data_IF_564777812551
#
_entry.id   IF_564777812551
#
_cell.length_a   1.000
_cell.length_b   1.000
_cell.length_c   1.000
_cell.angle_alpha   90.00
_cell.angle_beta   90.00
_cell.angle_gamma   90.00
#
_symmetry.space_group_name_H-M   'P 1'
#
loop_
_entity.id
_entity.type
_entity.pdbx_description
1 polymer ?
#
# COMPACT_ATOMS: atom_id res chain seq x y z
N UNK A 1 12.09 -1.44 -19.45
CA UNK A 1 11.67 0.38 -18.36
C UNK A 1 11.39 -0.08 -16.98
N UNK A 2 11.19 -0.07 -16.03
CA UNK A 2 11.10 0.18 -14.81
C UNK A 2 10.45 1.21 -13.99
N UNK A 3 9.08 1.53 -14.05
CA UNK A 3 8.05 2.44 -13.07
C UNK A 3 7.46 1.69 -11.82
N UNK A 4 7.43 2.81 -10.99
CA UNK A 4 6.98 2.38 -9.64
C UNK A 4 5.72 3.26 -9.59
N UNK A 5 4.66 2.41 -8.27
CA UNK A 5 3.37 2.92 -8.29
C UNK A 5 3.12 2.92 -7.17
N UNK A 6 2.86 3.77 -6.22
CA UNK A 6 3.05 4.26 -5.02
C UNK A 6 2.16 5.41 -4.72
N UNK A 7 1.77 5.78 -3.66
CA UNK A 7 1.33 5.97 -2.61
C UNK A 7 1.90 7.47 -2.38
N UNK A 8 0.79 8.42 -2.44
CA UNK A 8 1.34 10.03 -2.20
C UNK A 8 0.36 10.38 -0.45
N UNK A 9 0.24 9.61 -0.29
CA UNK A 9 -0.46 10.22 0.97
C UNK A 9 -0.32 9.10 2.42
N UNK A 10 -2.05 8.63 2.71
CA UNK A 10 -2.11 7.62 4.18
C UNK A 10 -2.14 6.01 3.85
N UNK A 11 -2.33 5.91 2.03
CA UNK A 11 -2.36 4.44 1.70
C UNK A 11 -3.75 4.38 1.42
N UNK A 12 -4.53 3.18 0.92
CA UNK A 12 -5.71 3.12 0.21
C UNK A 12 -6.42 4.25 -1.11
N UNK A 13 -5.17 4.44 -1.73
CA UNK A 13 -5.36 5.61 -2.95
C UNK A 13 -5.82 5.13 -3.99
N UNK A 14 -5.92 3.77 -4.17
CA UNK A 14 -6.47 3.08 -5.37
C UNK A 14 -4.86 2.29 -6.15
N UNK A 15 -3.97 2.00 -5.73
CA UNK A 15 -2.75 1.85 -6.43
C UNK A 15 -3.22 -0.33 -6.59
N UNK A 16 -3.82 -0.67 -6.30
CA UNK A 16 -3.98 -1.89 -6.98
C UNK A 16 -4.86 -1.98 -8.13
N UNK A 17 -5.92 -1.02 -8.12
CA UNK A 17 -6.29 -0.70 -9.65
C UNK A 17 -5.44 -0.23 -10.68
N UNK A 18 -4.84 0.78 -10.11
CA UNK A 18 -3.75 1.43 -11.07
C UNK A 18 -2.42 0.32 -11.67
N UNK A 19 -2.68 -0.52 -10.75
CA UNK A 19 -0.91 -1.61 -10.99
C UNK A 19 -2.21 -2.61 -11.74
N UNK A 20 -3.06 -2.84 -11.78
CA UNK A 20 -3.93 -3.77 -12.64
C UNK A 20 -4.45 -3.30 -14.23
N UNK A 21 -4.70 -2.01 -14.22
CA UNK A 21 -4.87 -1.43 -15.27
C UNK A 21 -3.43 -1.30 -16.02
N UNK A 22 -2.38 -0.94 -15.52
CA UNK A 22 -1.38 -1.24 -16.38
C UNK A 22 -0.21 -1.85 -16.44
N UNK A 23 -0.93 -3.25 -15.74
CA UNK A 23 -0.81 -4.99 -15.96
C UNK A 23 -0.46 -5.31 -17.43
N UNK A 24 -1.65 -4.78 -18.02
CA UNK A 24 -2.04 -5.02 -19.21
C UNK A 24 -0.98 -4.94 -20.23
N UNK A 25 -0.11 -4.02 -19.94
CA UNK A 25 1.01 -3.52 -21.11
C UNK A 25 2.01 -4.00 -20.36
N UNK A 26 2.46 -4.81 -19.16
CA UNK A 26 3.39 -5.04 -18.69
C UNK A 26 4.00 -6.33 -18.88
N UNK A 27 5.58 -6.59 -18.67
CA UNK A 27 5.68 -7.95 -18.75
C UNK A 27 6.23 -8.47 -16.79
N UNK A 28 6.00 -7.71 -16.12
CA UNK A 28 6.33 -8.23 -14.67
C UNK A 28 5.75 -7.20 -13.98
N UNK A 29 5.06 -7.47 -12.67
CA UNK A 29 4.88 -6.88 -11.69
C UNK A 29 5.20 -7.39 -10.53
N UNK A 30 6.01 -6.61 -9.70
CA UNK A 30 6.79 -6.75 -8.11
C UNK A 30 6.05 -6.06 -7.42
N UNK A 31 5.92 -6.66 -5.90
CA UNK A 31 5.22 -6.39 -4.61
C UNK A 31 7.07 -6.53 -4.20
N UNK A 32 7.55 -5.19 -3.72
CA UNK A 32 8.47 -4.53 -3.19
C UNK A 32 9.32 -4.19 -1.44
N UNK A 33 7.64 -4.36 -1.56
CA UNK A 33 7.50 -3.71 0.24
C UNK A 33 6.40 -3.90 1.02
N UNK A 34 6.19 -4.20 2.63
CA UNK A 34 5.20 -4.10 3.28
C UNK A 34 5.12 -6.08 3.61
N UNK A 35 3.61 -6.03 3.46
CA UNK A 35 3.09 -7.74 3.72
C UNK A 35 1.52 -7.53 3.61
N UNK A 36 0.75 -8.52 4.52
CA UNK A 36 -0.16 -8.29 4.55
C UNK A 36 -1.40 -7.67 5.04
N UNK A 37 -0.75 -6.30 5.60
CA UNK A 37 -1.90 -5.62 6.41
C UNK A 37 -2.35 -4.78 5.47
N UNK A 38 -2.43 -4.76 4.15
CA UNK A 38 -3.24 -3.55 3.33
C UNK A 38 -3.64 -4.39 2.35
N UNK A 39 -4.83 -4.19 2.08
CA UNK A 39 -5.53 -5.02 0.87
C UNK A 39 -5.26 -3.98 -0.59
N UNK A 40 -5.21 -4.86 -1.73
CA UNK A 40 -5.70 -4.17 -2.71
C UNK A 40 -6.77 -4.92 -2.86
N UNK A 41 -7.75 -3.57 -3.20
CA UNK A 41 -9.15 -4.21 -3.96
C UNK A 41 -8.87 -4.06 -5.15
N UNK A 42 -9.23 -5.00 -6.53
CA UNK A 42 -9.48 -5.13 -8.06
C UNK A 42 -10.53 -5.86 -8.09
N UNK A 43 -11.68 -4.92 -8.92
CA UNK A 43 -12.32 -5.67 -10.01
C UNK A 43 -12.45 -5.33 -11.29
N UNK A 44 -12.24 -6.67 -11.41
CA UNK A 44 -12.41 -6.87 -13.15
C UNK A 44 -13.49 -8.24 -13.33
N UNK A 45 -13.17 -8.93 -14.83
CA UNK A 45 -13.66 -9.80 -15.58
C UNK A 45 -13.89 -10.89 -14.71
N UNK A 46 -13.02 -11.47 -13.65
CA UNK A 46 -12.93 -12.50 -12.91
C UNK A 46 -14.18 -12.36 -11.11
N UNK A 47 -14.18 -11.12 -11.14
CA UNK A 47 -15.17 -10.62 -10.05
C UNK A 47 -14.13 -9.48 -9.02
N UNK A 48 -14.49 -9.34 -8.04
CA UNK A 48 -13.61 -8.71 -6.99
C UNK A 48 -13.07 -9.69 -5.98
N UNK A 49 -11.73 -8.81 -5.82
CA UNK A 49 -10.50 -9.30 -5.17
C UNK A 49 -10.40 -8.18 -4.28
N UNK A 50 -9.74 -8.64 -2.84
CA UNK A 50 -8.72 -8.24 -1.62
C UNK A 50 -7.35 -8.89 -2.00
N UNK A 51 -6.78 -8.65 -2.67
CA UNK A 51 -5.25 -8.95 -2.44
C UNK A 51 -4.80 -8.57 -1.23
N UNK A 52 -3.50 -8.76 -0.15
CA UNK A 52 -3.14 -8.83 0.46
C UNK A 52 -1.62 -8.96 0.45
N UNK A 53 -1.21 -9.89 -0.32
CA UNK A 53 0.15 -10.80 -0.28
C UNK A 53 0.76 -10.45 -2.47
N UNK A 54 -0.85 -11.15 -2.77
CA UNK A 54 -0.01 -11.45 -4.26
C UNK A 54 -0.10 -10.05 -5.06
N UNK A 55 0.48 -9.49 -6.02
CA UNK A 55 0.73 -8.90 -6.75
C UNK A 55 -0.61 -8.43 -7.72
N UNK A 56 -1.05 -7.34 -7.99
CA UNK A 56 -2.18 -7.18 -8.57
C UNK A 56 -1.97 -7.65 -10.37
N UNK A 57 -0.60 -7.99 -10.49
CA UNK A 57 -0.61 -8.21 -12.26
C UNK A 57 -1.23 -10.09 -12.33
N UNK A 58 -1.28 -10.87 -10.96
CA UNK A 58 -1.70 -11.98 -11.34
C UNK A 58 -3.02 -12.07 -11.93
N UNK A 59 -3.51 -11.53 -12.26
CA UNK A 59 -5.46 -11.49 -13.15
C UNK A 59 -4.69 -11.67 -14.95
N UNK A 60 -3.53 -11.38 -14.90
CA UNK A 60 -2.86 -11.79 -16.47
C UNK A 60 -2.55 -12.48 -16.53
N UNK A 61 -2.72 -13.71 -17.23
CA UNK A 61 -1.54 -14.70 -17.55
C UNK A 61 -0.41 -14.75 -18.10
N UNK A 62 -0.06 -13.56 -18.99
CA UNK A 62 1.38 -13.64 -19.81
C UNK A 62 1.85 -12.58 -19.08
N UNK A 63 1.66 -11.97 -17.45
CA UNK A 63 2.59 -11.39 -16.66
C UNK A 63 2.89 -11.95 -15.81
N UNK A 64 4.31 -11.65 -15.51
CA UNK A 64 5.22 -12.58 -14.19
C UNK A 64 5.22 -11.63 -13.02
N UNK A 65 4.15 -12.62 -11.94
CA UNK A 65 4.04 -11.87 -10.47
C UNK A 65 4.89 -11.97 -9.89
N UNK A 66 5.75 -11.13 -9.01
CA UNK A 66 6.92 -11.33 -8.40
C UNK A 66 6.85 -10.71 -6.86
N UNK A 67 6.95 -11.77 -5.74
CA UNK A 67 7.43 -11.19 -4.76
C UNK A 67 8.70 -11.11 -4.11
N UNK A 68 9.25 -9.71 -3.77
CA UNK A 68 10.65 -9.11 -3.87
C UNK A 68 11.26 -9.35 -2.40
N UNK A 69 12.45 -9.52 -1.99
CA UNK A 69 13.04 -9.84 -0.95
C UNK A 69 12.78 -8.46 -0.02
N UNK A 70 11.84 -7.52 -0.24
CA UNK A 70 11.52 -6.56 1.03
C UNK A 70 10.25 -6.83 1.29
N UNK A 71 9.74 -7.86 0.78
CA UNK A 71 8.46 -8.26 1.57
C UNK A 71 8.28 -8.90 2.82
N UNK A 72 7.01 -8.77 3.81
CA UNK A 72 7.13 -9.89 5.04
C UNK A 72 6.36 -10.93 4.20
N UNK A 73 7.22 -12.16 3.95
CA UNK A 73 6.42 -12.85 3.68
C UNK A 73 5.19 -13.93 4.70
N UNK A 74 4.28 -13.71 4.80
CA UNK A 74 2.83 -14.71 5.05
C UNK A 74 2.82 -15.95 4.01
N UNK A 75 3.65 -17.03 4.51
CA UNK A 75 2.68 -18.66 3.62
C UNK A 75 1.68 -18.49 3.46
N UNK A 76 0.76 -18.80 4.52
CA UNK A 76 -0.02 -19.51 4.83
C UNK A 76 -1.14 -18.69 4.18
N UNK A 77 -1.05 -16.83 4.42
CA UNK A 77 -1.74 -16.18 3.35
C UNK A 77 -1.51 -16.09 2.09
N UNK A 78 -0.21 -16.43 1.22
CA UNK A 78 -0.30 -16.50 0.48
C UNK A 78 -1.04 -17.28 -0.73
N UNK A 79 -0.59 -18.69 0.05
CA UNK A 79 -1.53 -19.71 -0.31
C UNK A 79 -2.72 -19.80 -0.31
N UNK A 80 -3.23 -19.11 0.84
CA UNK A 80 -4.27 -18.89 0.60
C UNK A 80 -5.24 -18.24 -0.47
N UNK A 81 -4.48 -17.01 -0.80
CA UNK A 81 -4.56 -16.22 -1.79
C UNK A 81 -5.05 -17.02 -2.97
N UNK A 82 -3.75 -17.64 -3.37
CA UNK A 82 -3.40 -18.43 -4.45
C UNK A 82 -4.95 -19.15 -4.61
N UNK A 83 -5.47 -20.32 -3.86
CA UNK A 83 -6.36 -20.72 -3.87
C UNK A 83 -7.63 -20.35 -4.37
N UNK A 84 -7.89 -19.06 -3.71
CA UNK A 84 -9.10 -18.11 -3.84
C UNK A 84 -9.04 -17.84 -5.44
N UNK A 85 -7.95 -17.74 -5.80
CA UNK A 85 -7.92 -17.53 -7.12
C UNK A 85 -7.93 -18.30 -7.97
N UNK A 86 -8.08 -19.50 -7.69
CA UNK A 86 -8.07 -20.64 -8.25
C UNK A 86 -9.36 -20.83 -8.43
N UNK A 87 -10.31 -21.03 -7.41
CA UNK A 87 -11.67 -21.55 -7.17
C UNK A 87 -12.48 -20.48 -7.68
N UNK A 88 -11.67 -19.12 -7.81
CA UNK A 88 -12.88 -17.96 -8.65
C UNK A 88 -12.44 -17.94 -10.43
N UNK A 89 -11.53 -19.34 -10.53
CA UNK A 89 -11.73 -19.51 -12.31
C UNK A 89 -11.06 -18.39 -12.62
N UNK A 90 -9.60 -17.64 -11.80
CA UNK A 90 -8.85 -17.23 -12.68
C UNK A 90 -7.45 -18.08 -13.14
N UNK A 91 -6.98 -18.09 -14.29
CA UNK A 91 -5.88 -18.43 -14.99
C UNK A 91 -4.86 -18.73 -13.71
N UNK A 92 -4.22 -19.95 -13.79
CA UNK A 92 -2.63 -20.35 -13.09
C UNK A 92 -1.80 -18.96 -13.12
N UNK A 93 -1.61 -17.83 -11.70
CA UNK A 93 -0.49 -17.12 -12.24
C UNK A 93 0.78 -17.75 -12.54
N UNK A 94 1.22 -16.58 -13.43
CA UNK A 94 2.99 -16.92 -13.29
C UNK A 94 4.10 -16.39 -12.04
N UNK A 95 3.89 -17.26 -11.30
CA UNK A 95 4.61 -16.06 -9.22
C UNK A 95 5.94 -16.82 -9.56
N UNK A 96 6.70 -15.65 -8.77
CA UNK A 96 7.93 -16.14 -8.01
C UNK A 96 7.95 -15.69 -6.93
N UNK A 97 9.00 -16.12 -5.83
CA UNK A 97 9.14 -15.36 -4.53
C UNK A 97 10.42 -15.49 -4.30
N UNK A 98 10.97 -14.03 -4.07
CA UNK A 98 12.83 -14.35 -3.98
C UNK A 98 13.03 -15.35 -2.59
N UNK A 99 14.37 -15.72 -3.17
CA UNK A 99 14.95 -17.03 -2.02
C UNK A 99 15.20 -15.80 -1.02
N UNK A 100 15.34 -14.66 -0.72
CA UNK A 100 16.24 -14.13 0.02
C UNK A 100 15.12 -13.04 1.13
N UNK A 101 13.94 -13.74 0.70
CA UNK A 101 12.77 -12.82 1.35
C UNK A 101 12.47 -13.21 2.51
N UNK A 102 12.20 -12.88 3.81
CA UNK A 102 12.45 -13.29 5.27
C UNK A 102 10.59 -13.63 5.13
N UNK A 103 10.32 -14.68 6.35
CA UNK A 103 9.37 -15.19 6.20
C UNK A 103 8.19 -14.69 7.60
N UNK A 104 7.49 -14.37 7.35
CA UNK A 104 6.58 -13.52 8.60
C UNK A 104 5.93 -15.23 9.54
N UNK A 105 6.41 -14.85 10.59
CA UNK A 105 6.36 -16.19 11.56
C UNK A 105 4.80 -15.92 12.39
N UNK A 106 4.42 -17.07 13.22
CA UNK A 106 2.80 -16.65 14.32
C UNK A 106 3.76 -16.31 15.06
N UNK A 107 4.50 -16.25 15.60
CA UNK A 107 4.73 -15.02 16.84
C UNK A 107 4.74 -13.80 16.95
N UNK A 108 5.18 -13.36 15.75
CA UNK A 108 4.79 -12.00 14.90
C UNK A 108 3.28 -11.15 15.39
N UNK A 109 3.14 -12.16 14.56
CA UNK A 109 1.42 -11.98 14.41
C UNK A 109 0.35 -11.97 16.22
N UNK A 110 0.90 -12.78 17.23
CA UNK A 110 0.43 -12.68 18.53
C UNK A 110 1.75 -11.93 19.30
N UNK A 111 2.63 -11.32 18.80
CA UNK A 111 3.48 -10.24 19.23
C UNK A 111 2.47 -8.81 19.29
N UNK A 112 2.07 -8.63 17.46
CA UNK A 112 1.10 -7.53 17.55
C UNK A 112 -0.12 -7.63 18.01
N UNK A 113 -0.92 -8.44 18.32
CA UNK A 113 -1.98 -8.76 19.02
C UNK A 113 -1.97 -8.40 20.44
N UNK A 114 -0.46 -9.28 21.06
CA UNK A 114 -0.38 -8.74 22.29
C UNK A 114 0.03 -7.20 22.68
N UNK A 115 0.61 -6.59 21.95
CA UNK A 115 1.29 -5.33 22.22
C UNK A 115 -0.06 -4.14 21.83
N UNK A 116 -0.75 -4.75 20.89
CA UNK A 116 -1.98 -3.77 21.39
C UNK A 116 -2.93 -4.24 21.96
N UNK A 117 -3.16 -5.52 22.85
CA UNK A 117 -3.51 -5.68 23.71
C UNK A 117 -3.17 -5.04 25.35
N UNK A 118 -1.94 -4.66 25.21
CA UNK A 118 -1.19 -4.09 26.38
C UNK A 118 -1.49 -2.74 26.13
N UNK A 119 -1.31 -2.29 25.22
CA UNK A 119 -1.13 -0.46 25.20
C UNK A 119 -2.82 -0.13 25.28
N UNK A 120 -4.08 -0.70 25.30
CA UNK A 120 -5.45 -0.45 25.48
C UNK A 120 -5.45 0.97 24.65
N UNK A 121 -6.41 1.89 25.35
CA UNK A 121 -6.75 2.54 24.75
C UNK A 121 -5.50 3.84 23.58
N UNK A 122 -4.42 3.44 24.28
CA UNK A 122 -3.33 4.02 23.71
C UNK A 122 -2.58 3.13 22.51
N UNK A 123 -3.68 2.38 22.06
CA UNK A 123 -3.24 1.22 20.72
C UNK A 123 -2.73 2.17 19.27
N UNK A 124 -2.01 1.29 18.66
CA UNK A 124 -2.10 2.52 17.21
C UNK A 124 -2.64 1.98 15.96
N UNK A 125 -3.73 1.21 16.73
CA UNK A 125 -4.72 0.48 15.53
C UNK A 125 -3.84 -0.39 14.87
N UNK A 126 -3.45 -1.29 15.13
CA UNK A 126 -2.83 -1.92 14.45
C UNK A 126 -3.69 -3.04 13.62
N UNK A 127 -3.43 -3.66 12.42
CA UNK A 127 -4.01 -4.40 11.52
C UNK A 127 -3.74 -6.20 12.28
N UNK A 128 -3.25 -6.13 13.13
CA UNK A 128 -2.75 -7.75 13.53
C UNK A 128 -1.81 -8.43 13.02
N UNK A 129 -1.65 -7.87 11.86
CA UNK A 129 -0.89 -8.70 10.56
C UNK A 129 0.73 -8.77 11.20
N UNK A 130 1.24 -8.48 12.30
CA UNK A 130 2.28 -9.12 12.49
C UNK A 130 3.83 -8.45 11.74
N UNK A 131 3.53 -6.88 11.42
CA UNK A 131 4.60 -6.31 10.54
C UNK A 131 5.59 -5.66 10.98
N UNK A 132 4.91 -5.14 12.72
CA UNK A 132 6.11 -4.33 13.46
C UNK A 132 7.05 -5.59 14.03
N UNK A 133 6.39 -6.37 14.57
CA UNK A 133 7.37 -7.35 15.40
C UNK A 133 8.39 -8.25 14.21
N UNK A 134 7.69 -8.25 13.03
CA UNK A 134 8.29 -8.77 12.05
C UNK A 134 9.57 -8.08 11.61
N UNK A 135 9.60 -6.64 11.34
CA UNK A 135 10.32 -5.92 10.99
C UNK A 135 11.38 -5.28 12.00
N UNK A 136 10.56 -5.25 13.09
CA UNK A 136 11.97 -5.22 14.19
C UNK A 136 13.16 -6.33 14.25
N UNK A 137 12.52 -7.86 14.29
CA UNK A 137 13.42 -9.11 14.26
C UNK A 137 14.04 -8.64 12.94
N UNK A 138 14.06 -8.24 11.58
CA UNK A 138 14.98 -8.17 10.74
C UNK A 138 15.95 -7.50 10.88
N UNK A 139 15.78 -6.25 11.25
CA UNK A 139 16.73 -5.56 11.63
C UNK A 139 17.56 -5.69 12.84
N UNK A 140 17.26 -6.49 13.71
CA UNK A 140 17.77 -7.21 15.03
C UNK A 140 18.30 -8.44 14.68
N UNK A 141 18.49 -8.91 13.68
CA UNK A 141 19.35 -9.90 12.48
C UNK A 141 18.41 -11.28 13.55
N UNK A 142 17.27 -11.59 13.40
CA UNK A 142 16.92 -12.43 14.30
C UNK A 142 15.87 -13.31 13.42
N UNK A 143 15.63 -12.63 12.40
CA UNK A 143 14.56 -13.48 11.14
C UNK A 143 14.78 -14.34 10.37
N UNK A 144 13.95 -15.14 10.23
CA UNK A 144 14.51 -16.75 9.07
C UNK A 144 14.28 -15.79 7.93
N UNK A 145 15.16 -16.13 6.54
CA UNK A 145 14.80 -16.24 5.05
C UNK A 145 14.28 -17.30 4.99
N UNK A 146 13.68 -17.45 3.64
CA UNK A 146 13.21 -18.59 3.04
C UNK A 146 14.05 -20.07 2.59
N UNK A 147 15.02 -19.24 2.40
CA UNK A 147 16.26 -20.18 1.91
C UNK A 147 16.54 -21.08 2.57
N UNK A 148 16.74 -20.50 4.51
CA UNK A 148 17.05 -21.25 4.94
C UNK A 148 16.45 -22.59 5.43
N UNK A 149 14.47 -22.54 5.17
CA UNK A 149 13.97 -23.35 5.66
C UNK A 149 14.59 -24.67 4.71
N UNK A 150 15.21 -25.25 3.99
CA UNK A 150 15.70 -26.20 3.40
C UNK A 150 16.83 -26.42 4.08
N UNK A 151 17.15 -26.04 5.00
CA UNK A 151 18.59 -26.78 5.23
C UNK A 151 18.14 -27.20 7.03
N UNK A 152 17.98 -28.32 7.34
CA UNK A 152 17.51 -28.98 8.53
C UNK A 152 18.10 -28.53 9.99
N UNK A 153 19.14 -28.64 9.65
CA UNK A 153 20.49 -28.36 10.86
C UNK A 153 20.13 -26.64 10.99
N UNK A 154 20.08 -25.82 9.98
CA UNK A 154 19.93 -24.20 9.95
C UNK A 154 18.67 -23.77 10.76
N UNK A 155 17.83 -24.44 10.13
CA UNK A 155 16.35 -24.02 10.68
C UNK A 155 16.03 -24.30 11.75
N UNK A 156 16.49 -25.17 12.38
CA UNK A 156 16.71 -26.01 13.93
C UNK A 156 17.35 -25.23 14.66
N UNK A 157 18.34 -24.84 14.20
CA UNK A 157 19.05 -23.88 15.47
C UNK A 157 18.50 -22.54 15.45
N UNK A 158 18.05 -21.96 14.15
CA UNK A 158 18.16 -21.01 14.34
C UNK A 158 16.60 -20.57 14.79
N UNK A 159 15.36 -20.95 14.38
CA UNK A 159 14.27 -21.10 15.14
C UNK A 159 14.45 -21.74 16.76
N UNK A 160 15.44 -22.60 17.41
CA UNK A 160 15.54 -22.73 18.92
C UNK A 160 16.12 -21.32 19.18
N UNK A 161 16.74 -20.46 18.67
CA UNK A 161 17.09 -19.74 19.35
C UNK A 161 16.25 -18.25 19.35
N UNK A 162 15.18 -18.37 18.53
CA UNK A 162 14.44 -17.63 18.47
C UNK A 162 13.23 -17.75 19.03
N UNK A 163 12.69 -18.82 19.14
CA UNK A 163 11.72 -19.21 20.49
C UNK A 163 11.80 -18.81 21.36
N UNK A 164 13.65 -19.48 21.97
CA UNK A 164 13.65 -19.04 23.43
C UNK A 164 13.49 -17.20 23.54
N UNK A 165 14.27 -16.58 22.77
CA UNK A 165 13.50 -14.84 22.55
C UNK A 165 12.40 -14.56 23.07
N UNK A 166 11.37 -15.30 21.74
CA UNK A 166 10.32 -14.91 21.84
C UNK A 166 9.12 -15.02 23.21
N UNK A 167 9.58 -16.54 23.24
CA UNK A 167 9.28 -17.29 24.55
C UNK A 167 8.96 -16.41 25.72
N UNK A 168 10.60 -15.94 26.01
CA UNK A 168 10.65 -15.38 27.39
C UNK A 168 10.44 -13.39 26.94
N UNK A 169 9.75 -13.50 25.69
CA UNK A 169 9.06 -11.94 25.72
C UNK A 169 7.70 -12.10 26.01
N UNK A 170 7.19 -12.92 25.78
CA UNK A 170 5.71 -13.57 25.69
C UNK A 170 5.24 -13.52 27.34
N UNK A 171 5.80 -14.55 27.99
CA UNK A 171 5.69 -14.66 29.37
C UNK A 171 6.14 -13.43 30.58
N UNK A 172 7.29 -12.87 30.19
CA UNK A 172 7.59 -11.91 30.72
C UNK A 172 7.38 -10.52 30.88
N UNK A 173 7.16 -10.01 29.53
CA UNK A 173 5.88 -8.99 29.21
C UNK A 173 4.65 -9.15 28.79
N UNK A 174 4.11 -10.02 28.57
CA UNK A 174 2.63 -9.95 28.16
C UNK A 174 2.02 -11.04 29.03
N UNK A 175 2.29 -11.92 29.91
CA UNK A 175 2.04 -12.69 30.87
C UNK A 175 0.91 -13.85 29.53
N UNK A 176 1.68 -14.46 28.90
CA UNK A 176 1.45 -15.22 27.61
C UNK A 176 1.97 -16.40 27.45
N UNK A 177 1.38 -17.86 27.36
CA UNK A 177 2.11 -18.68 26.91
C UNK A 177 2.97 -18.85 25.83
N UNK A 178 4.05 -19.31 25.90
CA UNK A 178 5.00 -19.16 24.69
C UNK A 178 4.57 -20.26 23.84
N UNK A 179 5.43 -20.04 22.55
CA UNK A 179 5.03 -21.40 21.42
C UNK A 179 5.52 -22.63 21.44
N UNK A 180 4.94 -23.52 21.21
CA UNK A 180 5.99 -24.73 21.04
C UNK A 180 7.02 -25.09 19.92
N UNK A 181 8.28 -25.53 20.14
CA UNK A 181 9.45 -25.38 18.69
C UNK A 181 8.59 -26.69 18.03
N UNK A 182 8.24 -27.94 18.43
CA UNK A 182 8.01 -29.52 17.76
C UNK A 182 7.06 -28.96 16.62
N UNK A 183 5.80 -28.20 17.31
CA UNK A 183 4.38 -27.41 16.37
C UNK A 183 4.85 -26.24 15.44
N UNK A 184 5.92 -25.76 16.03
CA UNK A 184 6.32 -24.22 15.09
C UNK A 184 7.29 -25.48 13.66
N UNK A 185 7.98 -25.48 14.10
CA UNK A 185 8.94 -27.09 13.42
C UNK A 185 8.25 -27.73 11.87
N UNK A 186 7.84 -28.34 13.08
CA UNK A 186 6.54 -29.29 11.53
C UNK A 186 5.69 -28.47 10.56
N UNK A 187 4.99 -27.67 11.12
CA UNK A 187 4.12 -26.60 10.48
C UNK A 187 5.00 -26.09 9.28
N UNK A 188 6.23 -24.62 9.80
CA UNK A 188 7.56 -24.70 8.48
C UNK A 188 7.64 -25.96 7.44
N UNK A 189 7.81 -27.29 8.35
CA UNK A 189 8.42 -28.07 7.34
C UNK A 189 7.35 -28.65 6.07
N UNK A 190 6.25 -28.27 6.56
CA UNK A 190 4.90 -28.94 5.92
C UNK A 190 5.06 -27.40 4.50
N UNK A 191 4.99 -26.24 5.31
CA UNK A 191 4.85 -25.14 4.54
C UNK A 191 5.65 -24.84 3.14
N UNK A 192 7.19 -25.10 3.85
CA UNK A 192 8.48 -25.24 2.43
C UNK A 192 8.58 -25.79 1.51
N UNK A 193 7.39 -27.29 1.63
CA UNK A 193 6.99 -28.20 0.57
C UNK A 193 6.49 -27.31 -0.34
N UNK A 194 5.24 -27.04 -0.07
CA UNK A 194 3.98 -26.20 -1.05
C UNK A 194 5.11 -25.03 -1.11
N UNK A 195 5.62 -23.98 -0.76
CA UNK A 195 6.08 -23.07 -1.70
C UNK A 195 7.28 -23.00 -2.40
N UNK A 196 7.75 -24.22 -2.18
CA UNK A 196 9.33 -24.34 -3.05
C UNK A 196 9.07 -24.50 -4.52
N UNK A 197 7.84 -24.47 -5.00
CA UNK A 197 7.73 -24.15 -6.53
C UNK A 197 8.05 -22.94 -7.22
N UNK A 198 7.70 -21.51 -6.10
CA UNK A 198 7.66 -20.93 -6.51
C UNK A 198 8.65 -20.13 -6.02
N UNK A 199 9.91 -20.69 -5.69
CA UNK A 199 11.39 -19.72 -5.22
C UNK A 199 11.93 -19.52 -6.33
N UNK A 200 12.67 -18.61 -6.35
CA UNK A 200 13.59 -17.98 -7.85
C UNK A 200 14.66 -16.98 -6.57
N UNK A 201 15.99 -17.09 -7.41
CA UNK A 201 16.42 -15.64 -7.65
C UNK A 201 16.14 -14.62 -8.50
N UNK A 202 15.21 -13.76 -7.41
CA UNK A 202 14.72 -12.62 -8.51
C UNK A 202 15.13 -11.62 -8.43
N UNK A 203 16.24 -11.31 -7.82
CA UNK A 203 17.62 -10.30 -8.80
C UNK A 203 17.91 -10.77 -9.58
N UNK A 204 18.24 -12.01 -9.71
CA UNK A 204 19.04 -12.42 -11.17
C UNK A 204 17.66 -12.30 -12.16
N UNK A 205 16.84 -12.91 -12.37
CA UNK A 205 15.87 -12.63 -12.90
C UNK A 205 15.15 -11.30 -13.55
N UNK A 206 14.90 -10.36 -12.53
CA UNK A 206 15.00 -8.90 -12.98
C UNK A 206 16.29 -8.37 -13.29
N UNK A 207 17.27 -8.24 -13.38
CA UNK A 207 18.63 -8.10 -14.08
C UNK A 207 18.37 -8.43 -15.38
N UNK A 208 18.07 -9.61 -15.73
CA UNK A 208 18.22 -10.44 -17.06
C UNK A 208 16.55 -9.90 -17.71
N UNK A 209 15.47 -9.66 -17.25
CA UNK A 209 14.49 -8.91 -17.41
C UNK A 209 14.44 -7.09 -18.18
N UNK A 210 15.25 -6.39 -17.04
CA UNK A 210 15.55 -5.16 -17.93
C UNK A 210 16.54 -5.34 -18.65
N UNK A 211 17.82 -6.52 -18.54
CA UNK A 211 18.62 -6.09 -20.25
C UNK A 211 17.90 -6.78 -21.51
N UNK A 212 16.71 -7.51 -21.42
CA UNK A 212 15.82 -8.04 -22.73
C UNK A 212 15.07 -6.76 -22.95
N UNK A 213 14.81 -5.39 -21.96
CA UNK A 213 14.12 -4.15 -22.15
C UNK A 213 12.59 -4.83 -22.01
N UNK A 214 12.50 -5.51 -21.07
CA UNK A 214 11.03 -6.08 -20.71
C UNK A 214 10.61 -4.86 -19.37
N UNK A 215 9.22 -4.49 -19.59
CA UNK A 215 8.67 -3.46 -18.76
C UNK A 215 7.93 -4.49 -17.34
N UNK A 216 8.97 -3.37 -16.46
CA UNK A 216 8.61 -3.89 -15.35
C UNK A 216 7.66 -2.96 -14.16
N UNK A 217 6.39 -3.79 -13.36
CA UNK A 217 5.82 -2.26 -12.41
C UNK A 217 6.58 -3.04 -11.07
N UNK A 218 6.88 -1.87 -10.60
CA UNK A 218 7.06 -1.98 -9.11
C UNK A 218 5.52 -1.37 -8.15
N UNK A 219 4.91 -2.32 -7.33
CA UNK A 219 3.79 -2.15 -6.99
C UNK A 219 3.76 -2.40 -5.59
N UNK A 220 3.94 -1.00 -5.13
CA UNK A 220 4.11 -0.33 -3.67
C UNK A 220 2.91 -0.52 -2.78
N UNK A 221 2.62 -0.83 -1.28
CA UNK A 221 1.68 -0.60 -0.70
C UNK A 221 1.62 0.85 0.47
N UNK A 222 0.48 1.10 1.36
CA UNK A 222 0.26 2.44 1.76
C UNK A 222 1.13 3.35 1.06
N UNK A 223 1.32 4.79 1.76
CA UNK A 223 1.67 5.88 1.25
C UNK A 223 2.41 6.18 1.81
N UNK A 224 3.26 7.77 1.31
CA UNK A 224 4.12 8.84 2.05
C UNK A 224 4.16 8.44 3.49
N UNK A 225 2.81 9.11 3.80
CA UNK A 225 2.45 9.33 5.12
C UNK A 225 2.83 8.37 6.30
N UNK A 226 2.58 7.51 5.98
CA UNK A 226 2.87 5.88 6.49
C UNK A 226 4.54 5.09 6.21
N UNK A 227 5.26 6.10 5.55
CA UNK A 227 6.47 5.81 5.64
C UNK A 227 6.94 5.92 7.12
N UNK A 228 8.55 4.71 7.23
CA UNK A 228 8.97 4.97 8.70
C UNK A 228 9.64 5.89 9.23
N UNK A 229 10.21 6.73 7.81
CA UNK A 229 11.33 7.59 8.50
C UNK A 229 10.41 8.80 8.04
N UNK A 230 9.56 8.62 7.35
CA UNK A 230 8.98 10.24 6.09
C UNK A 230 7.28 10.86 6.67
N UNK A 231 6.93 9.46 7.14
CA UNK A 231 5.57 9.57 7.59
C UNK A 231 5.09 10.08 8.95
N UNK A 232 4.33 9.93 9.64
CA UNK A 232 3.62 11.02 10.62
C UNK A 232 3.60 10.26 11.88
N UNK A 233 5.32 10.16 11.81
CA UNK A 233 6.01 8.79 13.10
C UNK A 233 4.97 9.50 14.20
N UNK A 234 4.92 8.62 15.33
CA UNK A 234 5.17 7.34 15.42
C UNK A 234 3.81 6.30 14.54
N UNK A 235 3.03 6.80 13.95
CA UNK A 235 1.63 6.42 13.84
C UNK A 235 1.95 6.25 11.90
N UNK A 236 2.82 5.26 11.90
CA UNK A 236 3.59 4.51 10.60
C UNK A 236 3.31 3.32 10.47
N UNK A 237 4.01 2.69 8.80
CA UNK A 237 4.30 1.16 8.92
C UNK A 237 5.67 0.85 9.35
N UNK A 238 6.10 -0.17 9.89
CA UNK A 238 7.66 -0.79 10.25
C UNK A 238 8.42 -0.86 8.74
N UNK A 239 7.56 -0.25 7.28
CA UNK A 239 8.21 -0.50 6.12
C UNK A 239 8.62 0.26 5.20
N UNK A 240 9.68 0.96 4.84
CA UNK A 240 9.69 2.09 3.43
C UNK A 240 8.46 1.90 2.38
N UNK A 241 7.87 2.73 2.22
CA UNK A 241 6.71 2.79 1.47
C UNK A 241 7.49 3.83 0.13
N UNK A 242 7.96 4.36 0.16
CA UNK A 242 8.80 5.17 -1.08
C UNK A 242 9.23 4.39 -2.40
N UNK A 243 9.24 5.20 -3.35
CA UNK A 243 9.46 4.48 -4.73
C UNK A 243 10.86 3.94 -5.17
N UNK A 244 12.15 4.48 -4.13
CA UNK A 244 13.33 4.61 -3.66
C UNK A 244 13.22 3.58 -2.96
N UNK A 245 12.95 2.70 -1.89
CA UNK A 245 13.07 1.13 -1.51
C UNK A 245 12.90 0.43 -2.80
N UNK A 246 12.19 0.99 -3.61
CA UNK A 246 11.48 -0.16 -4.93
C UNK A 246 12.92 -0.95 -5.42
N UNK A 247 13.29 -0.38 -5.27
CA UNK A 247 15.57 -0.78 -6.00
C UNK A 247 15.56 -1.70 -4.41
N UNK A 248 15.98 -1.45 -3.47
CA UNK A 248 16.44 -2.57 -2.77
C UNK A 248 15.60 -3.59 -2.27
N UNK A 249 14.01 -3.20 -2.15
CA UNK A 249 13.10 -4.71 -1.79
C UNK A 249 12.82 -5.60 -3.11
N UNK A 250 13.31 -5.40 -4.62
CA UNK A 250 13.27 -5.94 -5.71
C UNK A 250 14.77 -6.56 -5.73
N UNK A 251 15.45 -5.86 -5.66
CA UNK A 251 17.01 -6.27 -5.78
C UNK A 251 17.39 -6.01 -7.27
N UNK A 252 17.34 -4.36 -7.69
CA UNK A 252 17.83 -3.99 -9.00
C UNK A 252 18.70 -2.47 -9.02
N UNK A 253 18.68 -2.08 -9.72
CA UNK A 253 19.80 -0.44 -9.44
C UNK A 253 19.08 0.43 -9.22
N UNK A 254 19.30 1.88 -8.67
CA UNK A 254 18.08 2.64 -8.24
C UNK A 254 17.93 3.24 -9.58
N UNK A 255 18.98 3.01 -10.49
CA UNK A 255 19.15 4.22 -11.55
C UNK A 255 17.93 3.36 -12.69
N UNK A 256 17.70 2.27 -12.57
CA UNK A 256 16.51 1.42 -13.55
C UNK A 256 15.08 2.04 -13.31
N UNK A 257 14.65 2.71 -12.08
CA UNK A 257 13.36 3.27 -11.78
C UNK A 257 13.53 4.73 -12.63
N UNK A 258 12.95 4.44 -13.39
CA UNK A 258 13.03 5.90 -14.43
C UNK A 258 11.74 6.84 -14.54
N UNK A 259 10.52 5.63 -13.89
CA UNK A 259 9.27 6.26 -14.16
C UNK A 259 8.49 6.02 -12.61
N UNK A 260 7.77 7.31 -12.12
CA UNK A 260 7.02 6.95 -11.02
C UNK A 260 5.66 7.84 -10.85
N UNK A 261 4.78 6.84 -10.80
CA UNK A 261 3.47 6.92 -10.89
C UNK A 261 2.96 7.28 -9.39
N UNK A 262 2.54 8.29 -9.19
CA UNK A 262 2.03 8.59 -7.64
C UNK A 262 0.83 8.62 -7.82
N UNK A 263 0.13 7.57 -6.74
CA UNK A 263 -1.47 7.72 -6.95
C UNK A 263 -1.80 8.63 -5.62
N UNK A 264 -3.04 9.11 -5.70
CA UNK A 264 -3.90 10.32 -4.77
C UNK A 264 -5.02 10.13 -5.01
N UNK A 265 -5.64 10.25 -4.14
CA UNK A 265 -7.34 10.14 -4.45
C UNK A 265 -7.92 11.77 -4.33
N UNK A 266 -8.95 12.03 -5.13
CA UNK A 266 -9.88 12.77 -5.16
C UNK A 266 -10.16 14.17 -3.62
N UNK A 267 -9.89 12.99 -2.66
CA UNK A 267 -10.17 13.42 -1.10
C UNK A 267 -9.42 12.93 -0.48
N UNK A 268 -9.13 12.77 0.95
CA UNK A 268 -8.39 12.04 1.75
C UNK A 268 -9.16 11.27 2.36
N UNK A 269 -8.23 10.02 3.03
CA UNK A 269 -8.61 8.84 3.85
C UNK A 269 -7.65 8.54 4.43
N UNK A 270 -7.78 7.83 5.48
CA UNK A 270 -6.73 7.30 6.93
C UNK A 270 -7.16 6.41 7.58
N UNK A 271 -6.78 4.78 7.48
CA UNK A 271 -6.88 4.06 8.06
C UNK A 271 -5.54 4.34 9.82
N UNK A 272 -6.28 4.34 11.06
CA UNK A 272 -5.68 4.03 12.06
C UNK A 272 -5.30 5.82 12.54
N UNK A 273 -4.70 5.63 13.64
CA UNK A 273 -4.53 6.90 14.51
C UNK A 273 -3.37 7.57 13.72
N UNK A 274 -3.20 8.75 13.98
CA UNK A 274 -2.13 9.55 13.86
C UNK A 274 -3.01 11.15 12.96
N UNK A 275 -2.21 12.37 12.18
CA UNK A 275 -2.37 13.58 12.17
C UNK A 275 -2.78 13.71 10.90
N UNK A 276 -3.94 13.85 10.71
CA UNK A 276 -4.55 14.08 9.45
C UNK A 276 -5.06 15.56 9.61
N UNK A 277 -4.69 16.76 9.38
CA UNK A 277 -5.03 18.20 9.32
C UNK A 277 -6.37 18.55 8.38
N UNK A 278 -6.45 17.76 7.17
CA UNK A 278 -7.72 17.89 6.45
C UNK A 278 -8.83 16.78 6.84
N UNK A 279 -8.79 16.35 7.79
CA UNK A 279 -9.91 15.41 8.55
C UNK A 279 -11.48 16.19 8.70
N UNK A 280 -12.19 15.91 8.13
CA UNK A 280 -13.66 16.18 8.72
C UNK A 280 -14.57 15.25 9.24
N UNK A 281 -15.57 15.89 10.47
CA UNK A 281 -16.35 14.77 10.92
C UNK A 281 -17.38 15.06 11.05
N UNK A 282 -18.52 14.60 11.81
CA UNK A 282 -19.98 14.90 12.03
C UNK A 282 -20.63 14.20 10.37
N UNK A 283 -21.70 14.77 10.29
CA UNK A 283 -22.57 14.24 8.86
C UNK A 283 -22.02 14.68 7.38
N UNK A 284 -21.19 15.26 6.95
CA UNK A 284 -20.32 15.19 5.76
C UNK A 284 -19.61 14.22 6.12
N UNK A 285 -18.66 13.99 6.86
CA UNK A 285 -17.75 12.88 6.95
C UNK A 285 -18.59 11.55 6.85
N UNK A 286 -20.00 11.54 7.42
CA UNK A 286 -20.38 10.14 7.77
C UNK A 286 -21.05 10.07 5.76
N UNK A 287 -21.56 11.07 5.01
CA UNK A 287 -21.97 11.23 3.44
C UNK A 287 -20.86 11.02 2.55
N UNK A 288 -20.12 11.44 3.01
CA UNK A 288 -18.16 11.04 2.16
C UNK A 288 -17.95 9.70 2.10
N UNK A 289 -17.86 9.23 3.92
CA UNK A 289 -17.81 8.00 3.50
C UNK A 289 -18.31 6.88 3.07
N UNK A 290 -19.85 7.12 2.67
CA UNK A 290 -20.72 6.12 2.35
C UNK A 290 -20.64 6.50 0.60
N UNK A 291 -19.88 7.29 0.14
CA UNK A 291 -19.99 7.47 -1.04
C UNK A 291 -19.13 7.02 -1.52
N UNK A 292 -17.60 7.08 -0.73
CA UNK A 292 -16.55 6.49 -0.93
C UNK A 292 -16.26 5.25 -1.46
N UNK A 293 -15.30 5.36 -2.55
CA UNK A 293 -14.57 3.99 -2.67
C UNK A 293 -16.35 3.31 -3.48
N UNK A 294 -15.79 1.74 -3.53
CA UNK A 294 -17.03 0.92 -4.12
C UNK A 294 -17.86 0.41 -3.41
N UNK A 295 -18.00 0.48 -2.00
CA UNK A 295 -18.96 0.40 -1.19
C UNK A 295 -18.57 1.11 0.54
N UNK A 296 -18.18 2.46 0.11
CA UNK A 296 -18.07 3.16 0.87
C UNK A 296 -16.50 3.33 1.74
N UNK A 297 -16.19 4.25 2.45
CA UNK A 297 -14.80 4.39 3.11
C UNK A 297 -14.48 3.56 4.09
N UNK A 298 -14.33 2.15 4.06
CA UNK A 298 -14.39 1.08 5.37
C UNK A 298 -12.94 0.25 4.41
N UNK A 299 -12.42 -0.42 5.78
CA UNK A 299 -11.35 -1.05 5.82
C UNK A 299 -11.56 -2.42 4.93
N UNK A 300 -10.78 -2.57 4.16
CA UNK A 300 -10.43 -4.10 3.21
C UNK A 300 -10.41 -5.30 3.91
N UNK A 301 -9.77 -5.21 5.29
CA UNK A 301 -9.34 -5.94 5.98
C UNK A 301 -10.29 -6.29 7.12
N UNK A 302 -10.18 -4.66 8.07
CA UNK A 302 -11.11 -4.65 9.17
C UNK A 302 -12.24 -4.49 9.31
N UNK A 303 -13.31 -4.25 7.99
CA UNK A 303 -14.13 -3.28 8.12
C UNK A 303 -14.60 -2.08 8.62
N UNK A 304 -13.57 -1.55 9.32
CA UNK A 304 -13.60 -0.32 10.24
C UNK A 304 -13.62 1.25 9.15
N UNK A 305 -14.30 2.25 9.84
CA UNK A 305 -14.70 2.96 8.60
C UNK A 305 -13.53 3.41 8.83
N UNK A 306 -13.07 4.19 7.32
CA UNK A 306 -12.04 5.20 7.44
C UNK A 306 -12.20 6.25 7.93
N UNK A 307 -11.16 7.21 8.17
CA UNK A 307 -11.25 8.27 8.33
C UNK A 307 -11.16 9.53 7.33
N UNK A 308 -12.41 9.97 6.90
CA UNK A 308 -11.85 11.14 5.46
C UNK A 308 -11.80 12.22 5.72
N UNK A 309 -11.36 13.42 4.92
CA UNK A 309 -10.85 14.59 4.42
C UNK A 309 -11.24 15.17 3.22
N UNK A 310 -11.41 16.45 3.04
CA UNK A 310 -10.95 17.51 2.06
C UNK A 310 -9.59 16.76 1.39
N UNK A 311 -9.66 16.88 -0.05
CA UNK A 311 -8.11 16.84 -0.32
C UNK A 311 -7.35 17.81 0.33
N UNK A 312 -5.92 17.19 0.07
CA UNK A 312 -4.97 17.82 1.40
C UNK A 312 -3.52 18.14 0.19
N UNK A 313 -3.85 19.31 -0.01
CA UNK A 313 -2.77 19.54 -1.43
C UNK A 313 -0.87 19.86 -0.85
N UNK A 314 -1.22 19.82 0.75
CA UNK A 314 0.41 20.15 1.40
C UNK A 314 1.05 18.77 1.55
N UNK A 315 0.07 17.94 1.97
CA UNK A 315 1.08 16.24 2.18
C UNK A 315 0.75 15.56 1.17
N UNK A 316 -0.21 16.31 -0.41
CA UNK A 316 -0.12 15.33 -1.18
C UNK A 316 1.19 15.58 -2.10
N UNK A 317 1.55 17.18 -2.36
CA UNK A 317 2.84 17.62 -2.78
C UNK A 317 4.20 17.07 -2.05
N UNK A 318 3.78 16.84 -0.61
CA UNK A 318 5.24 16.48 0.21
C UNK A 318 5.37 15.11 -0.40
N UNK A 319 4.63 14.59 -0.21
CA UNK A 319 3.99 12.74 -0.79
C UNK A 319 4.74 12.71 -1.96
N UNK A 320 3.97 13.36 -3.32
CA UNK A 320 4.90 13.43 -4.60
C UNK A 320 6.31 13.43 -4.53
N UNK A 321 6.44 14.65 -4.02
CA UNK A 321 8.15 14.95 -4.03
C UNK A 321 9.01 14.06 -3.48
N UNK A 322 8.90 13.43 -2.35
CA UNK A 322 9.46 12.29 -1.49
C UNK A 322 9.59 11.26 -2.54
N UNK A 323 8.34 10.93 -3.33
CA UNK A 323 8.44 9.68 -4.07
C UNK A 323 9.20 9.70 -5.48
N UNK A 324 9.51 10.91 -5.65
CA UNK A 324 10.26 11.35 -7.35
C UNK A 324 9.27 11.04 -8.04
N UNK A 325 7.90 11.57 -8.30
CA UNK A 325 6.78 11.61 -9.00
C UNK A 325 7.26 12.18 -10.15
N UNK A 326 7.17 11.05 -11.70
CA UNK A 326 7.34 11.98 -12.21
C UNK A 326 5.62 11.73 -13.27
N UNK A 327 5.02 11.32 -12.66
CA UNK A 327 3.31 11.37 -13.05
C UNK A 327 2.56 11.14 -12.19
N UNK A 328 1.38 11.84 -12.16
CA UNK A 328 0.46 11.40 -11.13
C UNK A 328 -0.85 10.38 -11.20
N UNK A 329 -1.61 9.91 -10.75
CA UNK A 329 -2.76 8.92 -11.00
C UNK A 329 -3.91 9.55 -10.08
N UNK A 330 -4.86 10.41 -10.68
CA UNK A 330 -5.94 10.18 -9.45
C UNK A 330 -7.21 9.91 -9.33
N UNK A 331 -7.39 9.50 -8.35
CA UNK A 331 -7.83 8.43 -8.38
C UNK A 331 -9.51 9.25 -7.67
N UNK A 332 -10.88 8.43 -7.67
CA UNK A 332 -11.99 8.20 -6.82
C UNK A 332 -12.78 9.52 -6.73
N UNK A 333 -12.71 9.82 -8.09
CA UNK A 333 -13.40 11.74 -8.27
C UNK A 333 -15.10 11.15 -8.68
N UNK A 334 -15.67 10.23 -8.74
CA UNK A 334 -17.13 9.47 -8.76
C UNK A 334 -17.64 10.22 -7.65
N UNK A 335 -17.46 9.80 -6.59
CA UNK A 335 -18.14 10.25 -4.88
C UNK A 335 -17.86 11.95 -4.54
N UNK A 336 -17.07 12.71 -5.51
CA UNK A 336 -17.67 14.31 -5.20
C UNK A 336 -18.44 14.95 -6.06
N UNK A 337 -19.29 13.93 -6.91
CA UNK A 337 -20.33 14.40 -7.79
C UNK A 337 -21.75 14.67 -7.28
N UNK A 338 -21.62 14.76 -6.00
CA UNK A 338 -22.98 15.32 -5.26
C UNK A 338 -23.18 16.64 -4.79
N UNK A 339 -21.57 17.35 -5.06
CA UNK A 339 -21.13 18.53 -4.29
C UNK A 339 -21.75 19.85 -5.15
N UNK A 340 -22.12 20.99 -4.78
CA UNK A 340 -21.90 21.81 -5.36
C UNK A 340 -20.41 22.50 -5.22
N UNK A 341 -19.65 22.57 -3.61
CA UNK A 341 -18.75 23.31 -3.83
C UNK A 341 -17.66 21.74 -2.42
N UNK A 342 -16.44 22.44 -3.52
CA UNK A 342 -15.07 21.31 -3.03
C UNK A 342 -14.60 22.13 -2.53
N UNK A 343 -13.98 21.77 -0.77
CA UNK A 343 -12.98 22.61 -0.14
C UNK A 343 -11.46 21.67 -0.43
N UNK A 344 -10.42 22.41 -1.21
CA UNK A 344 -9.09 21.73 -0.79
C UNK A 344 -8.25 22.74 0.01
N UNK A 345 -7.95 21.45 0.77
CA UNK A 345 -6.71 22.01 2.03
C UNK A 345 -5.42 22.62 1.09
N UNK A 346 -4.84 23.75 0.89
CA UNK A 346 -4.08 24.33 0.15
C UNK A 346 -2.64 24.62 1.09
N UNK A 347 -3.03 25.15 2.41
CA UNK A 347 -1.96 25.26 3.08
C UNK A 347 -2.48 24.74 4.70
N UNK A 348 -1.74 24.96 5.72
CA UNK A 348 -1.36 24.41 7.12
C UNK A 348 -1.61 26.21 7.61
N UNK A 349 -2.45 26.45 8.75
CA UNK A 349 -2.17 27.99 9.54
C UNK A 349 -1.74 26.78 10.83
N UNK A 350 -0.09 27.23 11.61
CA UNK A 350 0.07 26.71 12.68
C UNK A 350 0.42 28.19 13.52
N UNK A 351 0.34 28.25 14.81
CA UNK A 351 0.34 29.69 15.51
C UNK A 351 0.50 30.72 14.71
N UNK A 352 -0.31 30.77 13.72
CA UNK A 352 -1.14 32.27 13.25
C UNK A 352 -0.24 32.00 11.52
N UNK A 353 0.40 31.50 11.61
CA UNK A 353 1.30 31.11 10.70
C UNK A 353 0.92 30.35 9.09
N UNK A 354 0.67 30.98 7.93
CA UNK A 354 0.50 30.42 6.92
C UNK A 354 1.92 29.19 6.32
N UNK A 355 1.76 27.96 6.34
CA UNK A 355 2.64 27.90 5.62
C UNK A 355 2.04 26.29 4.49
N UNK A 356 2.79 26.37 3.50
CA UNK A 356 3.03 25.22 2.30
C UNK A 356 3.71 24.26 2.46
N UNK A 357 4.69 23.90 3.27
CA UNK A 357 5.71 22.59 3.63
C UNK A 357 4.84 21.97 4.09
N UNK A 358 5.31 20.72 4.19
CA UNK A 358 4.66 19.87 5.02
C UNK A 358 5.83 19.61 6.31
N UNK A 359 4.84 19.95 7.72
CA UNK A 359 5.79 19.96 9.02
C UNK A 359 6.17 18.34 9.39
N UNK A 360 6.60 18.02 10.66
CA UNK A 360 7.41 17.38 11.59
C UNK A 360 5.63 17.33 12.53
N UNK A 361 5.48 15.85 12.45
CA UNK A 361 4.71 15.29 13.13
C UNK A 361 3.98 16.19 14.57
N UNK A 362 4.47 16.87 15.57
CA UNK A 362 4.73 17.63 16.93
C UNK A 362 4.11 18.95 16.45
N UNK A 363 4.07 19.55 15.03
CA UNK A 363 3.31 20.91 14.78
C UNK A 363 2.13 20.11 13.92
N UNK A 364 2.04 19.39 13.14
CA UNK A 364 1.00 18.56 12.91
C UNK A 364 -0.04 18.28 13.74
N UNK A 365 0.15 18.53 14.65
CA UNK A 365 -0.83 18.58 15.78
C UNK A 365 -1.42 19.38 16.26
N UNK A 366 -0.94 20.70 16.21
CA UNK A 366 -1.44 22.34 16.33
C UNK A 366 -2.13 22.92 15.05
N UNK A 367 -1.88 22.24 13.70
CA UNK A 367 -2.17 22.47 12.38
C UNK A 367 -3.58 22.67 12.07
N UNK A 368 -4.36 24.01 11.80
CA UNK A 368 -5.73 24.13 11.29
C UNK A 368 -5.54 23.89 9.67
N UNK A 369 -6.69 23.19 8.81
CA UNK A 369 -6.30 23.44 7.48
C UNK A 369 -6.71 25.07 6.82
N UNK A 370 -6.04 25.15 5.87
CA UNK A 370 -6.81 26.03 5.10
C UNK A 370 -7.02 26.01 3.60
N UNK A 371 -8.26 26.31 3.55
CA UNK A 371 -9.04 25.74 2.84
C UNK A 371 -9.52 26.80 1.12
N UNK A 372 -8.96 26.36 0.05
CA UNK A 372 -9.49 26.98 -1.16
C UNK A 372 -10.94 26.18 -1.56
N UNK A 373 -12.12 26.69 -1.64
CA UNK A 373 -13.21 26.47 -2.14
C UNK A 373 -13.25 26.57 -4.22
N UNK A 374 -13.47 25.21 -4.38
CA UNK A 374 -13.39 25.35 -5.99
C UNK A 374 -15.46 24.85 -6.22
N UNK A 375 -15.64 25.24 -7.47
CA UNK A 375 -16.83 24.64 -7.84
C UNK A 375 -17.28 23.23 -8.12
N UNK A 376 -18.11 22.33 -7.36
CA UNK A 376 -18.30 21.26 -7.62
C UNK A 376 -18.81 20.87 -8.90
N UNK A 377 -19.20 19.74 -9.20
CA UNK A 377 -19.85 19.15 -10.83
C UNK A 377 -21.40 18.82 -10.78
N UNK A 378 -21.90 18.49 -9.49
CA UNK A 378 -22.69 18.18 -9.22
C UNK A 378 -23.75 17.16 -10.20
N UNK A 379 -23.19 16.31 -10.94
CA UNK A 379 -23.56 15.05 -11.89
C UNK A 379 -22.44 13.52 -11.56
N UNK A 380 -23.45 12.78 -11.99
CA UNK A 380 -22.45 11.30 -11.66
C UNK A 380 -21.30 11.39 -13.37
N UNK A 381 -20.68 10.76 -13.18
CA UNK A 381 -19.06 10.85 -14.09
C UNK A 381 -18.84 9.46 -14.38
N UNK A 382 -19.59 8.56 -13.92
CA UNK A 382 -19.01 7.27 -13.76
C UNK A 382 -18.99 6.78 -15.19
N UNK A 383 -20.11 6.85 -16.20
CA UNK A 383 -20.47 6.34 -17.25
C UNK A 383 -19.41 7.41 -18.41
N UNK A 384 -18.45 8.13 -17.98
CA UNK A 384 -17.74 8.79 -19.23
C UNK A 384 -16.70 8.36 -19.16
N UNK A 385 -16.21 8.01 -20.57
CA UNK A 385 -14.90 7.48 -20.89
C UNK A 385 -13.99 8.34 -21.95
N UNK A 386 -14.44 9.40 -22.18
CA UNK A 386 -13.31 10.90 -22.51
C UNK A 386 -12.93 11.55 -21.76
N UNK A 387 -12.02 11.81 -21.43
CA UNK A 387 -11.81 13.04 -20.50
C UNK A 387 -12.43 14.34 -21.04
N UNK A 388 -12.54 15.15 -22.17
CA UNK A 388 -12.94 15.42 -22.74
C UNK A 388 -14.38 16.06 -22.70
N UNK A 389 -14.77 14.73 -22.17
CA UNK A 389 -16.82 14.97 -21.96
C UNK A 389 -17.25 14.99 -20.70
N UNK A 390 -15.69 15.46 -19.91
CA UNK A 390 -16.03 15.82 -18.03
C UNK A 390 -16.58 16.73 -18.24
N UNK A 391 -17.22 17.39 -17.11
CA UNK A 391 -17.76 18.18 -16.48
C UNK A 391 -16.70 19.01 -16.38
N UNK A 392 -16.74 20.42 -16.96
CA UNK A 392 -16.01 21.78 -16.90
C UNK A 392 -15.31 21.84 -15.16
N UNK A 393 -16.27 22.14 -14.26
CA UNK A 393 -15.82 22.16 -12.52
C UNK A 393 -14.98 21.19 -12.42
N UNK A 394 -15.17 19.71 -13.04
CA UNK A 394 -14.28 18.43 -12.96
C UNK A 394 -13.38 18.70 -13.07
N UNK A 395 -12.88 19.19 -14.77
CA UNK A 395 -11.65 19.32 -15.17
C UNK A 395 -11.32 20.36 -14.55
N UNK A 396 -11.68 21.62 -13.95
CA UNK A 396 -11.05 22.56 -13.46
C UNK A 396 -10.54 22.21 -11.96
N UNK A 397 -11.35 21.41 -11.52
CA UNK A 397 -10.58 21.17 -10.17
C UNK A 397 -9.37 19.74 -10.37
N UNK A 398 -9.48 18.95 -11.28
CA UNK A 398 -8.39 18.56 -11.76
C UNK A 398 -6.88 19.17 -12.27
N UNK A 399 -7.43 20.15 -12.96
CA UNK A 399 -6.44 21.35 -13.33
C UNK A 399 -5.65 21.95 -11.94
N UNK A 400 -6.74 22.15 -11.53
CA UNK A 400 -6.09 23.28 -9.85
C UNK A 400 -4.97 22.00 -8.77
N UNK A 401 -5.53 20.79 -8.64
CA UNK A 401 -4.77 19.55 -8.14
C UNK A 401 -3.41 19.91 -8.37
N UNK A 402 -3.39 19.44 -10.19
CA UNK A 402 -2.22 18.90 -11.25
C UNK A 402 -1.30 20.65 -10.46
N UNK A 403 -1.73 22.13 -10.71
CA UNK A 403 -0.91 22.97 -10.45
C UNK A 403 -0.58 22.79 -8.84
N UNK A 404 -1.28 22.51 -7.68
CA UNK A 404 -0.89 22.75 -6.28
C UNK A 404 0.26 21.68 -6.20
N UNK A 405 0.07 19.92 -7.05
CA UNK A 405 1.35 19.24 -6.79
C UNK A 405 2.29 20.06 -7.49
N UNK A 406 2.45 20.63 -8.40
CA UNK A 406 3.62 20.88 -9.00
C UNK A 406 4.26 19.24 -10.44
N UNK A 407 2.63 18.30 -10.25
CA UNK A 407 3.79 16.96 -11.02
C UNK A 407 2.19 16.60 -12.15
N UNK A 408 2.39 16.23 -13.34
CA UNK A 408 1.74 16.02 -14.15
C UNK A 408 0.85 14.57 -13.87
N UNK A 409 -0.89 15.00 -14.18
CA UNK A 409 -1.57 14.42 -13.80
C UNK A 409 -2.05 13.66 -15.25
N UNK A 410 -1.66 12.48 -15.48
CA UNK A 410 -1.91 11.97 -16.51
C UNK A 410 -2.67 10.64 -16.58
N UNK A 411 -3.08 10.24 -15.95
CA UNK A 411 -4.25 9.53 -15.31
C UNK A 411 -5.72 9.83 -14.43
N UNK A 412 -6.63 9.78 -14.89
CA UNK A 412 -8.12 10.09 -13.72
C UNK A 412 -8.43 8.71 -13.64
N UNK A 413 -9.44 8.55 -12.52
CA UNK A 413 -10.23 7.35 -12.04
C UNK A 413 -11.24 8.01 -11.74
N UNK A 414 -12.46 7.76 -12.91
CA UNK A 414 -14.02 8.05 -12.40
C UNK A 414 -15.40 6.89 -12.38
N UNK A 415 -14.53 5.82 -12.06
CA UNK A 415 -15.18 4.69 -10.90
C UNK A 415 -14.39 3.84 -10.31
N UNK A 416 -15.01 2.39 -9.60
CA UNK A 416 -14.21 1.25 -8.96
C UNK A 416 -13.54 0.71 -10.51
N UNK A 417 -13.71 0.36 -11.56
CA UNK A 417 -13.91 -0.50 -12.27
C UNK A 417 -12.43 -0.32 -13.27
N UNK A 418 -11.71 -1.89 -13.55
CA UNK A 418 -10.83 -1.27 -14.64
C UNK A 418 -10.47 -0.25 -15.46
N UNK A 419 -11.93 -0.40 -16.33
CA UNK A 419 -11.73 0.65 -17.49
C UNK A 419 -12.33 2.17 -17.05
N UNK A 420 -12.85 2.25 -16.16
CA UNK A 420 -12.92 3.32 -15.30
C UNK A 420 -11.40 4.37 -15.05
N UNK A 421 -10.71 4.47 -16.54
CA UNK A 421 -9.77 5.15 -16.56
C UNK A 421 -9.55 6.01 -17.68
N UNK A 422 -9.66 7.18 -17.29
CA UNK A 422 -9.92 7.97 -18.39
C UNK A 422 -7.64 9.12 -18.60
N UNK A 423 -7.49 8.79 -19.86
CA UNK A 423 -6.17 9.60 -19.80
C UNK A 423 -6.21 10.79 -20.27
N UNK A 424 -5.51 11.78 -19.68
CA UNK A 424 -5.52 12.88 -19.89
C UNK A 424 -3.78 13.52 -20.63
N UNK A 425 -3.88 14.52 -20.91
CA UNK A 425 -2.47 15.31 -21.32
C UNK A 425 -2.70 16.47 -20.36
N UNK A 426 -1.63 16.48 -19.52
CA UNK A 426 -0.96 17.28 -18.40
C UNK A 426 -1.20 18.95 -19.28
N UNK A 427 -1.23 19.71 -18.03
CA UNK A 427 -1.26 21.17 -18.29
C UNK A 427 0.56 21.56 -17.57
N UNK A 428 1.21 20.87 -17.19
CA UNK A 428 2.58 21.37 -16.67
C UNK A 428 3.10 20.37 -17.35
#
# INVERSE_FOLDING_TARGET
>A
MVQAIVGANWGDEGKGKITDYLAENADVVVRFQGGANAGHTIINNYGRFSLHLLPSGVFNPNVTSILGNGVALDIQKFLKELHALEEAGVPTPKIYISDRVQVLMPYHILQDEYEEERLGKKSYGSTKSGIAPFFSDKYAKIGLQINELYYDDILEEQLKKILEIKNALFESLYGKKGLDFDTVLAELKKQREEIRPYLCDTSLFLRKAIKEGKKILLEGQLGTMKDTDHGIYPMVTSSHTLASFGAVGAGIPPYEITSVVCVTKAYSSAVGAGEFVSEIFGEEAEELRKRGGDKGEYGATTGRPRRVGWYDAVASRYGCALQGATEVALTVLDPLGYLEEIPVCTAYEIDGQEIKDFPVTPLLRKANPVYKILKGWHCDIRGIRNYEELPKECRDYIDFIEKELEVPITMVSNGPERHEMLKRTPKI
#
